data_IF_694099864747
#
_entry.id   IF_694099864747
#
_cell.length_a   1.000
_cell.length_b   1.000
_cell.length_c   1.000
_cell.angle_alpha   90.00
_cell.angle_beta   90.00
_cell.angle_gamma   90.00
#
_symmetry.space_group_name_H-M   'P 1'
#
loop_
_entity.id
_entity.type
_entity.pdbx_description
1 polymer ?
#
# COMPACT_ATOMS: atom_id res chain seq x y z
N UNK A 1 -26.59 47.39 62.70
CA UNK A 1 -26.45 47.63 61.78
C UNK A 1 -27.26 46.24 60.99
N UNK A 2 -27.97 46.11 59.97
CA UNK A 2 -28.66 44.83 59.82
C UNK A 2 -27.80 44.46 58.16
N UNK A 3 -27.70 43.40 57.83
CA UNK A 3 -27.42 42.92 56.79
C UNK A 3 -28.31 41.76 56.02
N UNK A 4 -29.00 42.12 55.20
CA UNK A 4 -30.41 41.55 54.47
C UNK A 4 -29.85 39.91 54.03
N UNK A 5 -30.16 39.26 54.05
CA UNK A 5 -30.21 37.98 53.29
C UNK A 5 -31.36 38.00 52.30
N UNK A 6 -31.35 38.54 50.78
CA UNK A 6 -32.12 38.17 50.11
C UNK A 6 -31.44 36.94 48.68
N UNK A 7 -32.16 35.66 48.93
CA UNK A 7 -31.87 34.91 48.17
C UNK A 7 -32.45 35.01 46.42
N UNK A 8 -31.80 35.38 45.23
CA UNK A 8 -32.26 35.76 43.73
C UNK A 8 -32.01 33.98 43.25
N UNK A 9 -32.91 33.08 43.28
CA UNK A 9 -33.12 31.98 42.60
C UNK A 9 -33.89 31.98 41.52
N UNK A 10 -34.50 33.19 40.68
CA UNK A 10 -34.80 33.08 39.94
C UNK A 10 -34.31 33.71 38.04
N UNK A 11 -32.62 33.94 38.40
CA UNK A 11 -32.30 34.14 37.48
C UNK A 11 -31.54 32.89 36.74
N UNK A 12 -31.23 32.38 37.13
CA UNK A 12 -30.44 30.80 36.56
C UNK A 12 -31.63 29.82 35.59
N UNK A 13 -32.56 30.12 35.49
CA UNK A 13 -33.80 29.16 35.14
C UNK A 13 -33.85 30.20 33.24
N UNK A 14 -33.66 32.01 33.72
CA UNK A 14 -33.47 32.07 32.49
C UNK A 14 -32.23 32.30 31.61
N UNK A 15 -31.39 32.09 32.32
CA UNK A 15 -30.26 32.18 31.75
C UNK A 15 -29.99 30.68 31.20
N UNK A 16 -30.54 29.48 31.94
CA UNK A 16 -30.79 28.32 31.06
C UNK A 16 -31.26 28.43 29.94
N UNK A 17 -32.48 28.89 29.73
CA UNK A 17 -33.23 28.80 28.91
C UNK A 17 -32.91 29.34 27.52
N UNK A 18 -32.13 30.58 27.96
CA UNK A 18 -31.23 31.50 26.73
C UNK A 18 -30.17 30.48 26.27
N UNK A 19 -29.51 29.71 27.07
CA UNK A 19 -28.71 28.58 26.36
C UNK A 19 -29.35 27.71 25.64
N UNK A 20 -30.12 26.92 25.98
CA UNK A 20 -30.45 26.64 25.18
C UNK A 20 -31.49 26.67 24.00
N UNK A 21 -31.86 28.33 24.23
CA UNK A 21 -32.15 28.87 23.00
C UNK A 21 -31.45 29.18 22.17
N UNK A 22 -30.44 29.75 22.37
CA UNK A 22 -29.01 29.42 21.99
C UNK A 22 -28.84 28.61 20.74
N UNK A 23 -28.55 27.59 21.57
CA UNK A 23 -28.34 25.78 21.18
C UNK A 23 -28.60 25.64 20.07
N UNK A 24 -30.34 25.69 20.30
CA UNK A 24 -31.09 25.39 19.22
C UNK A 24 -31.51 26.08 18.33
N UNK A 25 -30.90 27.25 18.38
CA UNK A 25 -31.03 28.24 17.15
C UNK A 25 -29.16 28.01 16.59
N UNK A 26 -28.53 27.36 16.81
CA UNK A 26 -27.29 27.49 16.59
C UNK A 26 -27.25 25.94 15.95
N UNK A 27 -27.83 24.89 16.60
CA UNK A 27 -28.60 23.58 15.70
C UNK A 27 -29.05 23.45 14.51
N UNK A 28 -30.17 24.96 14.39
CA UNK A 28 -31.26 25.33 13.46
C UNK A 28 -30.17 25.86 12.24
N UNK A 29 -29.41 26.53 12.70
CA UNK A 29 -28.44 27.32 11.63
C UNK A 29 -27.54 26.42 10.83
N UNK A 30 -27.35 25.65 11.70
CA UNK A 30 -25.79 24.82 11.22
C UNK A 30 -26.17 23.29 10.45
N UNK A 31 -27.29 23.62 10.05
CA UNK A 31 -28.26 22.49 9.43
C UNK A 31 -28.32 22.45 7.48
N UNK A 32 -27.67 23.97 7.08
CA UNK A 32 -27.63 24.62 5.64
C UNK A 32 -26.60 25.00 5.16
N UNK A 33 -25.43 23.49 5.31
CA UNK A 33 -24.26 23.77 4.42
C UNK A 33 -23.65 22.68 3.81
N UNK A 34 -24.73 21.42 3.83
CA UNK A 34 -24.74 20.49 2.22
C UNK A 34 -24.69 20.89 1.49
N UNK A 35 -23.30 21.35 0.94
CA UNK A 35 -23.26 21.38 -0.77
C UNK A 35 -23.04 19.68 -1.03
N UNK A 36 -24.43 19.75 -1.48
CA UNK A 36 -24.56 17.93 -1.72
C UNK A 36 -23.60 17.68 -3.17
N UNK A 37 -23.62 16.58 -2.47
CA UNK A 37 -22.59 15.84 -3.45
C UNK A 37 -22.59 14.20 -2.95
N UNK A 38 -24.20 13.92 -3.30
CA UNK A 38 -23.90 12.19 -2.90
C UNK A 38 -23.30 11.37 -3.94
N UNK A 39 -22.24 11.20 -3.50
CA UNK A 39 -21.13 10.40 -4.40
C UNK A 39 -21.78 8.88 -3.56
N UNK A 40 -21.61 7.79 -4.25
CA UNK A 40 -21.96 6.93 -4.23
C UNK A 40 -21.36 6.10 -4.06
N UNK A 41 -20.98 5.13 -3.47
CA UNK A 41 -19.63 4.16 -3.71
C UNK A 41 -19.83 2.73 -4.96
N UNK A 42 -19.03 2.69 -5.53
CA UNK A 42 -19.18 2.07 -6.96
C UNK A 42 -19.76 2.88 -8.31
N UNK A 43 -20.44 3.99 -8.28
CA UNK A 43 -21.06 4.64 -9.28
C UNK A 43 -19.44 5.37 -10.15
N UNK A 44 -19.72 5.12 -11.57
CA UNK A 44 -19.21 5.93 -12.38
C UNK A 44 -19.13 7.53 -13.17
N UNK A 45 -18.14 8.15 -13.21
CA UNK A 45 -18.58 9.71 -13.06
C UNK A 45 -17.24 9.52 -14.11
N UNK A 46 -17.66 11.27 -14.55
CA UNK A 46 -17.10 11.57 -15.60
C UNK A 46 -16.46 12.74 -15.36
N UNK A 47 -14.83 12.74 -15.23
CA UNK A 47 -14.11 14.03 -14.44
C UNK A 47 -13.45 14.56 -15.56
N UNK A 48 -12.75 15.77 -15.68
CA UNK A 48 -11.80 16.41 -16.04
C UNK A 48 -10.59 16.09 -15.33
N UNK A 49 -9.36 15.60 -15.82
CA UNK A 49 -8.42 15.98 -14.67
C UNK A 49 -7.32 17.18 -14.89
N UNK A 50 -7.18 18.00 -13.68
CA UNK A 50 -6.73 19.25 -13.65
C UNK A 50 -5.37 19.32 -13.40
N UNK A 51 -4.85 18.49 -13.07
CA UNK A 51 -3.56 18.19 -11.85
C UNK A 51 -2.85 17.09 -11.72
N UNK A 52 -2.12 16.91 -10.52
CA UNK A 52 -1.01 15.48 -10.34
C UNK A 52 -1.21 15.64 -8.42
N UNK A 53 -1.44 14.25 -8.24
CA UNK A 53 -0.60 14.65 -6.75
C UNK A 53 0.77 14.05 -6.54
N UNK A 54 0.95 14.38 -5.01
CA UNK A 54 2.20 14.36 -4.76
C UNK A 54 3.01 12.60 -5.13
N UNK A 55 1.65 12.04 -5.01
CA UNK A 55 1.57 10.27 -5.02
C UNK A 55 1.67 9.87 -6.90
N UNK A 56 1.26 10.80 -7.82
CA UNK A 56 1.22 10.74 -9.30
C UNK A 56 0.01 9.89 -9.38
N UNK A 57 -1.58 10.32 -8.58
CA UNK A 57 -2.44 10.33 -9.14
C UNK A 57 -3.34 11.28 -9.68
N UNK A 58 -4.25 11.58 -10.42
CA UNK A 58 -4.78 12.33 -11.75
C UNK A 58 -5.78 12.89 -10.43
N UNK A 59 -6.04 14.13 -10.30
CA UNK A 59 -6.37 14.98 -9.39
C UNK A 59 -7.93 15.96 -9.94
N UNK A 60 -9.02 15.37 -9.99
CA UNK A 60 -9.85 16.14 -10.56
C UNK A 60 -10.66 16.71 -9.63
N UNK A 61 -12.28 17.16 -10.06
CA UNK A 61 -13.18 17.58 -9.10
C UNK A 61 -14.65 17.23 -9.65
N UNK A 62 -15.37 16.84 -9.12
CA UNK A 62 -16.75 16.33 -9.86
C UNK A 62 -17.76 17.05 -8.94
N UNK A 63 -18.57 17.91 -8.98
CA UNK A 63 -19.72 18.59 -8.08
C UNK A 63 -19.21 18.50 -6.74
N UNK A 64 -18.44 19.43 -7.10
CA UNK A 64 -17.20 20.21 -5.80
C UNK A 64 -16.72 19.57 -5.12
N UNK A 65 -16.65 17.92 -4.83
CA UNK A 65 -15.67 17.26 -4.42
C UNK A 65 -14.24 16.86 -4.86
N UNK A 66 -12.87 16.86 -4.36
CA UNK A 66 -11.95 16.31 -5.11
C UNK A 66 -12.14 14.67 -5.41
N UNK A 67 -11.61 14.83 -6.12
CA UNK A 67 -11.27 12.98 -6.33
C UNK A 67 -9.94 12.71 -7.25
N UNK A 68 -9.58 11.75 -6.02
CA UNK A 68 -7.99 11.12 -7.01
C UNK A 68 -8.25 9.93 -7.47
N UNK A 69 -7.75 9.81 -9.19
CA UNK A 69 -7.46 8.75 -10.09
C UNK A 69 -6.63 8.33 -10.32
N UNK A 70 -6.03 7.63 -9.50
CA UNK A 70 -4.67 6.99 -10.12
C UNK A 70 -4.27 6.61 -11.90
N UNK A 71 -3.35 6.56 -12.25
CA UNK A 71 -3.26 6.51 -13.80
C UNK A 71 -3.88 7.41 -14.66
N UNK A 72 -4.41 8.54 -13.81
CA UNK A 72 -4.95 9.41 -14.93
C UNK A 72 -4.20 11.13 -15.17
N UNK A 73 -3.90 11.64 -16.47
CA UNK A 73 -2.82 12.76 -16.49
C UNK A 73 -3.80 13.88 -16.49
N UNK A 74 -3.25 14.71 -16.12
CA UNK A 74 -3.52 16.38 -16.51
C UNK A 74 -3.59 16.38 -17.63
N UNK A 75 -5.17 17.34 -18.06
CA UNK A 75 -5.68 17.50 -19.64
C UNK A 75 -6.50 16.09 -19.84
N UNK A 76 -6.49 15.05 -19.26
CA UNK A 76 -7.98 14.37 -19.55
C UNK A 76 -8.63 14.40 -19.34
N UNK A 77 -10.09 13.63 -20.07
CA UNK A 77 -11.15 13.50 -19.74
C UNK A 77 -11.41 12.01 -19.54
N UNK A 78 -11.56 11.27 -18.10
CA UNK A 78 -11.56 9.81 -17.84
C UNK A 78 -12.94 9.40 -16.91
N UNK A 79 -12.84 8.40 -17.47
CA UNK A 79 -14.17 7.47 -16.42
C UNK A 79 -14.26 6.79 -15.48
N UNK A 80 -14.10 7.48 -14.08
CA UNK A 80 -13.99 6.40 -12.77
C UNK A 80 -14.65 6.05 -12.13
N UNK A 81 -14.51 4.99 -11.61
CA UNK A 81 -15.45 4.05 -10.75
C UNK A 81 -14.84 4.38 -9.34
N UNK A 82 -16.22 5.03 -8.46
CA UNK A 82 -15.80 5.49 -7.15
C UNK A 82 -15.41 4.54 -6.57
N UNK A 83 -14.37 4.52 -5.77
CA UNK A 83 -13.61 3.27 -5.22
C UNK A 83 -13.77 3.03 -3.69
N UNK A 84 -13.93 4.51 -3.19
CA UNK A 84 -13.56 5.32 -1.78
C UNK A 84 -14.49 6.28 -2.00
N UNK A 85 -14.93 6.89 -0.17
CA UNK A 85 -15.35 7.97 -0.56
C UNK A 85 -15.07 8.47 1.26
N UNK A 86 -14.26 9.69 1.74
CA UNK A 86 -14.01 10.17 2.78
C UNK A 86 -14.49 11.61 2.69
N UNK A 87 -14.25 12.47 3.87
CA UNK A 87 -15.21 13.37 4.38
C UNK A 87 -14.69 14.49 3.28
N UNK A 88 -13.07 14.72 2.75
CA UNK A 88 -12.68 15.78 1.81
C UNK A 88 -12.50 15.18 1.00
N UNK A 89 -12.04 14.18 0.48
CA UNK A 89 -12.16 13.39 -1.11
C UNK A 89 -12.88 11.81 -1.39
N UNK A 90 -12.87 12.03 -2.34
CA UNK A 90 -13.30 10.51 -2.84
C UNK A 90 -12.01 9.62 -3.93
N UNK A 91 -11.86 8.74 -3.73
CA UNK A 91 -10.56 7.89 -4.79
C UNK A 91 -11.77 6.99 -5.67
N UNK A 92 -11.07 7.43 -7.26
CA UNK A 92 -11.82 6.82 -8.12
C UNK A 92 -10.84 5.52 -8.86
N UNK A 93 -10.95 4.77 -9.01
CA UNK A 93 -10.94 3.41 -10.07
C UNK A 93 -10.42 4.24 -11.56
N UNK A 94 -9.45 3.98 -12.42
CA UNK A 94 -9.66 4.56 -13.98
C UNK A 94 -10.32 3.67 -14.69
N UNK A 95 -11.68 3.60 -15.23
CA UNK A 95 -11.88 2.63 -16.05
C UNK A 95 -11.69 3.14 -17.38
N UNK A 96 -12.06 3.90 -17.87
CA UNK A 96 -11.62 4.74 -18.97
C UNK A 96 -11.20 6.05 -19.32
N UNK A 97 -10.05 6.17 -20.02
CA UNK A 97 -9.95 7.78 -20.45
C UNK A 97 -10.39 8.00 -21.96
N UNK A 98 -11.28 8.49 -21.47
CA UNK A 98 -12.46 8.89 -23.10
C UNK A 98 -11.37 10.19 -23.72
N UNK A 99 -11.10 11.03 -23.06
CA UNK A 99 -9.74 12.16 -23.53
C UNK A 99 -8.54 11.85 -23.65
N UNK A 100 -7.47 11.29 -24.26
CA UNK A 100 -6.03 10.80 -23.44
C UNK A 100 -5.59 12.28 -23.97
N UNK A 101 -4.57 12.43 -23.43
CA UNK A 101 -3.65 13.66 -23.41
C UNK A 101 -2.49 13.39 -24.55
N UNK A 102 -2.03 13.92 -24.89
CA UNK A 102 -1.28 13.94 -25.82
C UNK A 102 0.37 13.21 -25.48
N UNK A 103 0.23 13.73 -24.21
CA UNK A 103 1.11 13.23 -23.18
C UNK A 103 1.34 11.89 -22.60
N UNK A 104 0.49 11.04 -22.92
CA UNK A 104 -0.29 9.73 -22.58
C UNK A 104 0.88 8.93 -23.96
N UNK A 105 1.64 7.60 -22.92
CA UNK A 105 2.57 6.65 -24.10
C UNK A 105 1.78 5.47 -23.11
N UNK A 106 2.07 4.19 -24.23
CA UNK A 106 2.19 3.01 -23.68
C UNK A 106 2.85 2.53 -22.82
N UNK A 107 2.54 2.02 -21.37
CA UNK A 107 3.67 2.29 -20.53
C UNK A 107 4.86 0.42 -21.45
N UNK A 108 5.66 0.54 -20.62
CA UNK A 108 6.26 -0.85 -21.31
C UNK A 108 6.72 -1.81 -20.37
N UNK A 109 5.87 -1.03 -19.13
CA UNK A 109 5.91 -2.31 -17.93
C UNK A 109 4.14 -2.99 -18.04
N UNK A 110 4.57 -4.26 -18.25
CA UNK A 110 2.86 -4.94 -18.42
C UNK A 110 2.29 -5.10 -17.26
N UNK A 111 3.56 -4.64 -15.86
CA UNK A 111 2.53 -4.95 -14.72
C UNK A 111 2.52 -3.82 -14.28
N UNK A 112 2.14 -2.32 -14.97
CA UNK A 112 1.83 -1.38 -14.57
C UNK A 112 0.21 -0.98 -13.31
N UNK A 113 -0.59 -1.86 -13.55
CA UNK A 113 -1.76 -1.49 -13.28
C UNK A 113 -1.96 -2.36 -12.30
N UNK A 114 -0.95 -3.45 -11.76
CA UNK A 114 -1.26 -4.23 -10.95
C UNK A 114 0.25 -4.11 -9.77
N UNK A 115 1.12 -3.50 -10.62
CA UNK A 115 2.35 -2.77 -9.40
C UNK A 115 2.42 -1.88 -8.90
N UNK A 116 2.49 -1.79 -7.54
CA UNK A 116 2.74 -0.57 -6.85
C UNK A 116 3.98 -0.06 -7.02
N UNK A 117 4.94 -0.38 -7.66
CA UNK A 117 6.53 0.10 -8.31
C UNK A 117 6.73 1.13 -8.82
N UNK A 118 5.58 1.45 -10.04
CA UNK A 118 5.93 2.56 -10.51
C UNK A 118 4.74 3.32 -10.82
N UNK A 119 4.24 4.84 -10.85
CA UNK A 119 3.23 5.69 -10.73
C UNK A 119 2.91 6.63 -12.21
N UNK A 120 4.23 7.00 -12.78
CA UNK A 120 4.03 7.67 -14.54
C UNK A 120 4.63 6.91 -15.35
N UNK A 121 4.69 5.51 -15.51
CA UNK A 121 5.33 4.96 -16.44
C UNK A 121 4.27 4.96 -18.06
N UNK A 122 3.15 5.81 -18.32
CA UNK A 122 1.84 5.70 -18.72
C UNK A 122 2.19 7.45 -19.65
N UNK A 123 3.11 7.75 -18.89
CA UNK A 123 3.43 9.39 -19.41
C UNK A 123 4.61 9.64 -19.64
N UNK A 124 4.99 10.31 -20.64
CA UNK A 124 6.19 10.57 -21.47
C UNK A 124 7.28 10.99 -20.58
N UNK A 125 8.76 10.57 -21.09
CA UNK A 125 9.09 11.26 -20.17
C UNK A 125 9.91 12.43 -19.72
N UNK A 126 9.81 13.83 -20.74
CA UNK A 126 9.66 14.95 -20.47
C UNK A 126 8.72 15.76 -19.77
N UNK A 127 7.41 14.96 -19.71
CA UNK A 127 6.06 15.78 -19.11
C UNK A 127 6.60 14.65 -17.93
N UNK A 128 7.07 14.03 -17.50
CA UNK A 128 7.46 13.53 -16.06
C UNK A 128 8.43 14.57 -15.37
N UNK A 129 9.46 14.98 -16.29
CA UNK A 129 10.10 16.09 -15.64
C UNK A 129 9.57 17.06 -15.48
N UNK A 130 8.68 18.08 -16.07
CA UNK A 130 7.75 18.61 -16.20
C UNK A 130 6.73 18.88 -15.17
N UNK A 131 6.30 17.72 -14.95
CA UNK A 131 5.09 17.36 -13.83
C UNK A 131 5.71 17.56 -12.05
N UNK A 132 7.26 16.92 -12.23
CA UNK A 132 7.83 16.99 -10.88
C UNK A 132 8.21 18.31 -10.79
N UNK A 133 8.75 18.74 -11.88
CA UNK A 133 9.01 20.62 -11.60
C UNK A 133 7.97 21.70 -10.97
N UNK A 134 6.81 21.35 -11.39
CA UNK A 134 5.37 21.52 -11.31
C UNK A 134 5.13 21.24 -9.68
N UNK A 135 5.18 19.75 -9.22
CA UNK A 135 5.03 19.45 -7.77
C UNK A 135 5.51 20.31 -6.92
N UNK A 136 6.68 20.18 -7.05
CA UNK A 136 7.78 21.08 -6.31
C UNK A 136 7.65 22.75 -6.19
N UNK A 137 7.19 22.94 -7.41
CA UNK A 137 6.46 24.72 -7.79
C UNK A 137 5.17 25.26 -6.74
N UNK A 138 4.55 24.14 -7.04
CA UNK A 138 2.89 24.73 -6.02
C UNK A 138 3.46 23.95 -4.49
N UNK A 139 4.65 23.11 -4.26
CA UNK A 139 4.66 22.42 -2.94
C UNK A 139 5.39 23.98 -2.15
N UNK A 140 6.33 24.95 -2.97
CA UNK A 140 6.84 26.15 -2.32
C UNK A 140 6.13 27.37 -1.87
N UNK A 141 4.78 27.58 -2.87
CA UNK A 141 4.03 28.42 -3.22
C UNK A 141 3.09 28.14 -2.33
N UNK A 142 2.44 27.39 -2.17
CA UNK A 142 1.51 27.00 -0.72
C UNK A 142 1.53 26.63 0.41
N UNK A 143 2.78 25.59 0.09
CA UNK A 143 2.85 25.46 1.63
C UNK A 143 4.38 26.06 2.15
N UNK A 144 5.14 26.39 1.61
CA UNK A 144 6.69 27.17 1.70
C UNK A 144 5.95 28.97 1.78
N UNK A 145 5.07 29.04 1.21
CA UNK A 145 4.67 30.42 1.29
C UNK A 145 5.81 31.47 0.43
N UNK A 146 6.55 30.86 -0.50
CA UNK A 146 7.84 31.44 -1.26
C UNK A 146 7.28 31.22 -2.87
N UNK A 147 6.08 32.21 -3.19
CA UNK A 147 6.00 32.50 -4.81
C UNK A 147 6.59 32.93 -5.78
N UNK A 148 7.65 34.21 -4.87
CA UNK A 148 8.79 34.48 -5.66
C UNK A 148 9.86 33.24 -6.33
N UNK A 149 10.10 32.44 -5.34
CA UNK A 149 11.01 31.11 -5.66
C UNK A 149 11.35 30.79 -7.00
N UNK A 150 11.78 30.77 -7.69
CA UNK A 150 11.76 30.25 -9.21
C UNK A 150 12.59 28.70 -8.82
N UNK A 151 11.80 27.80 -9.56
CA UNK A 151 12.09 26.52 -9.82
C UNK A 151 13.08 26.13 -10.68
N UNK A 152 13.66 25.72 -11.12
CA UNK A 152 14.94 25.06 -12.27
C UNK A 152 14.11 24.10 -13.05
N UNK A 153 14.30 23.83 -14.60
CA UNK A 153 13.90 22.11 -14.46
C UNK A 153 14.29 20.54 -14.06
N UNK A 154 13.47 20.13 -13.90
CA UNK A 154 14.06 18.93 -13.12
C UNK A 154 15.04 18.24 -14.05
N UNK A 155 15.76 17.66 -13.06
CA UNK A 155 17.60 16.80 -14.00
C UNK A 155 17.20 15.71 -14.49
N UNK A 156 16.54 15.52 -15.93
CA UNK A 156 16.30 14.38 -16.44
C UNK A 156 17.87 13.02 -15.89
N UNK A 157 17.43 11.96 -16.70
CA UNK A 157 18.54 10.46 -16.93
C UNK A 157 18.46 10.37 -18.33
N UNK A 158 19.39 10.37 -18.94
CA UNK A 158 19.47 9.86 -20.33
C UNK A 158 18.73 8.72 -20.83
N UNK A 159 18.92 7.90 -19.79
CA UNK A 159 18.31 6.54 -20.01
C UNK A 159 17.61 5.83 -18.93
N UNK A 160 16.30 6.74 -18.73
CA UNK A 160 15.58 6.23 -17.74
C UNK A 160 15.17 5.19 -16.88
N UNK A 161 16.27 3.79 -17.49
CA UNK A 161 15.81 2.77 -17.20
C UNK A 161 16.79 1.81 -16.15
N UNK A 162 16.59 0.51 -15.53
CA UNK A 162 17.93 -0.30 -14.72
C UNK A 162 18.47 0.47 -13.70
N UNK A 163 18.15 1.56 -13.34
CA UNK A 163 19.03 2.44 -12.64
C UNK A 163 18.79 1.90 -10.98
N UNK A 164 17.97 1.27 -10.70
CA UNK A 164 17.44 0.23 -9.18
C UNK A 164 18.57 -0.64 -8.74
N UNK A 165 19.79 -0.12 -8.07
CA UNK A 165 20.87 -1.17 -7.66
C UNK A 165 20.50 -1.56 -6.62
N UNK A 166 19.28 -1.40 -5.84
CA UNK A 166 19.10 -2.17 -4.65
C UNK A 166 17.46 -2.36 -4.45
N UNK A 167 17.33 -3.43 -4.50
CA UNK A 167 15.03 -3.85 -4.13
C UNK A 167 15.16 -5.13 -2.96
N UNK A 168 14.29 -4.27 -2.64
CA UNK A 168 13.52 -5.38 -1.72
C UNK A 168 12.27 -6.06 -2.24
N UNK A 169 12.55 -7.44 -2.19
CA UNK A 169 11.04 -8.33 -3.57
C UNK A 169 10.36 -8.72 -1.55
N UNK A 170 8.71 -8.91 -1.94
CA UNK A 170 7.77 -9.40 -0.98
C UNK A 170 7.87 -11.13 -1.13
N UNK A 171 7.80 -11.84 -0.20
CA UNK A 171 7.93 -13.08 -0.39
C UNK A 171 6.39 -13.56 0.29
N UNK A 172 4.84 -14.02 -0.57
CA UNK A 172 4.07 -14.63 -0.34
C UNK A 172 4.07 -16.01 -0.37
N UNK A 173 3.82 -16.87 0.43
CA UNK A 173 3.25 -17.96 0.59
C UNK A 173 1.99 -18.30 0.13
N UNK A 174 1.64 -18.80 -1.20
CA UNK A 174 0.70 -19.44 -1.69
C UNK A 174 -0.12 -20.65 -1.70
N UNK A 175 -1.30 -20.82 -1.01
CA UNK A 175 -1.52 -22.59 -0.72
C UNK A 175 -2.42 -22.85 -1.62
N UNK A 176 -1.99 -24.03 -2.48
CA UNK A 176 -2.95 -24.91 -3.73
C UNK A 176 -4.26 -24.61 -3.05
N UNK A 177 -5.32 -23.64 -4.14
CA UNK A 177 -6.69 -23.58 -3.54
C UNK A 177 -7.27 -22.42 -3.29
N UNK A 178 -6.22 -21.43 -2.93
CA UNK A 178 -6.74 -19.56 -3.16
C UNK A 178 -5.97 -19.48 -4.30
N UNK A 179 -7.10 -19.79 -5.40
CA UNK A 179 -6.88 -18.67 -6.50
C UNK A 179 -7.50 -17.00 -6.05
N UNK A 180 -6.60 -16.24 -6.50
CA UNK A 180 -7.17 -15.26 -5.99
C UNK A 180 -8.29 -14.44 -7.27
N UNK A 181 -9.57 -14.36 -6.41
CA UNK A 181 -10.43 -14.12 -7.37
C UNK A 181 -10.34 -13.28 -8.39
N UNK A 182 -10.17 -13.51 -9.29
CA UNK A 182 -10.45 -13.20 -10.89
C UNK A 182 -11.07 -14.39 -11.75
N UNK A 183 -12.72 -13.73 -11.39
CA UNK A 183 -13.17 -14.06 -13.04
C UNK A 183 -13.18 -15.61 -13.35
N UNK A 184 -13.82 -16.48 -12.88
CA UNK A 184 -14.60 -18.21 -13.23
C UNK A 184 -15.73 -18.15 -13.10
N UNK A 185 -16.72 -17.56 -14.02
CA UNK A 185 -18.03 -18.11 -14.72
C UNK A 185 -17.46 -19.42 -14.13
N UNK A 186 -18.63 -20.59 -13.19
CA UNK A 186 -19.17 -21.66 -13.46
C UNK A 186 -18.37 -22.86 -14.26
N UNK A 187 -18.00 -23.46 -13.55
CA UNK A 187 -18.33 -25.17 -14.06
C UNK A 187 -18.50 -25.77 -12.90
N UNK A 188 -19.91 -26.46 -12.79
CA UNK A 188 -20.50 -27.48 -12.13
C UNK A 188 -20.04 -28.54 -12.90
N UNK A 189 -19.35 -29.62 -12.08
CA UNK A 189 -19.42 -31.19 -12.06
C UNK A 189 -19.08 -31.51 -10.78
N UNK A 190 -19.77 -32.03 -10.46
CA UNK A 190 -19.27 -33.39 -8.98
C UNK A 190 -18.22 -33.84 -9.55
N UNK A 191 -16.47 -34.23 -9.48
CA UNK A 191 -16.21 -35.38 -9.24
C UNK A 191 -15.22 -35.66 -7.80
N UNK A 192 -15.47 -36.66 -7.75
CA UNK A 192 -14.83 -37.64 -6.30
C UNK A 192 -13.54 -37.41 -6.63
N UNK A 193 -12.76 -36.83 -5.81
CA UNK A 193 -11.60 -36.50 -5.84
C UNK A 193 -10.58 -37.25 -5.51
N UNK A 194 -9.94 -38.05 -6.05
CA UNK A 194 -8.40 -38.97 -5.29
C UNK A 194 -7.82 -38.82 -4.97
N UNK A 195 -7.23 -39.67 -3.81
CA UNK A 195 -6.22 -39.55 -3.16
C UNK A 195 -5.07 -38.99 -3.41
N UNK A 196 -4.46 -39.21 -5.00
CA UNK A 196 -3.42 -38.46 -5.40
C UNK A 196 -3.78 -37.16 -5.80
N UNK A 197 -4.92 -36.61 -6.14
CA UNK A 197 -5.48 -35.43 -6.52
C UNK A 197 -5.41 -34.41 -4.70
N UNK A 198 -5.57 -35.14 -3.83
CA UNK A 198 -5.62 -35.24 -2.41
C UNK A 198 -4.26 -34.53 -2.35
N UNK A 199 -3.12 -35.33 -2.33
CA UNK A 199 -1.97 -34.91 -2.54
C UNK A 199 -1.29 -33.98 -3.19
N UNK A 200 -1.68 -33.85 -4.27
CA UNK A 200 -1.22 -32.83 -5.83
C UNK A 200 -1.93 -31.13 -5.04
N UNK A 201 -2.76 -31.71 -4.38
CA UNK A 201 -3.66 -29.80 -3.51
C UNK A 201 -2.61 -29.39 -2.39
N UNK A 202 -1.83 -30.38 -1.96
CA UNK A 202 -0.84 -29.41 -0.91
C UNK A 202 0.26 -29.12 -1.35
N UNK A 203 0.45 -28.68 -2.49
CA UNK A 203 1.59 -27.84 -2.99
C UNK A 203 1.57 -26.44 -2.61
N UNK A 204 1.98 -25.50 -1.58
CA UNK A 204 2.14 -24.36 -1.34
C UNK A 204 3.45 -24.08 -2.60
N UNK A 205 3.14 -23.76 -3.12
CA UNK A 205 4.23 -22.36 -3.67
C UNK A 205 4.56 -20.71 -3.51
N UNK A 206 5.68 -20.83 -3.99
CA UNK A 206 6.08 -18.81 -3.39
C UNK A 206 6.12 -18.05 -4.26
N UNK A 207 5.49 -17.36 -4.22
CA UNK A 207 5.68 -15.69 -5.06
C UNK A 207 6.11 -14.45 -4.84
N UNK A 208 7.83 -14.02 -5.38
CA UNK A 208 8.07 -13.29 -4.85
C UNK A 208 8.07 -11.71 -6.26
N UNK A 209 7.77 -10.87 -5.34
CA UNK A 209 7.36 -9.50 -6.19
C UNK A 209 7.14 -8.03 -5.52
N UNK A 210 6.65 -7.27 -5.83
CA UNK A 210 5.84 -6.48 -5.35
C UNK A 210 4.34 -6.47 -5.01
N UNK A 211 4.10 -5.47 -3.94
CA UNK A 211 2.64 -5.81 -3.94
C UNK A 211 1.73 -4.37 -4.64
N UNK A 212 0.50 -5.48 -4.66
CA UNK A 212 -0.32 -4.37 -5.57
C UNK A 212 -0.81 -3.30 -4.67
N UNK A 213 -1.00 -2.01 -5.80
CA UNK A 213 -1.57 -0.64 -5.20
C UNK A 213 -2.57 -0.83 -3.91
N UNK A 214 -2.38 -0.54 -2.83
CA UNK A 214 -3.63 -0.80 -1.75
C UNK A 214 -3.67 -1.71 -0.77
N UNK A 215 -2.83 -2.98 -1.49
CA UNK A 215 -3.04 -4.05 -0.84
C UNK A 215 -1.56 -4.99 -0.27
N UNK A 216 -1.21 -5.62 0.46
CA UNK A 216 -0.38 -6.94 0.50
C UNK A 216 0.09 -7.74 -0.07
N UNK A 217 -1.21 -7.63 -1.68
CA UNK A 217 -0.76 -9.10 -2.29
C UNK A 217 0.20 -8.66 -2.92
N UNK A 218 0.97 -10.10 -3.20
CA UNK A 218 2.40 -10.39 -3.71
C UNK A 218 1.92 -10.26 -5.17
N UNK A 219 2.33 -9.68 -6.37
CA UNK A 219 2.38 -9.89 -7.98
C UNK A 219 3.75 -10.39 -8.25
N UNK A 220 3.45 -11.04 -8.82
CA UNK A 220 5.59 -11.59 -9.15
C UNK A 220 5.30 -11.34 -10.45
N UNK A 221 6.13 -10.93 -10.68
CA UNK A 221 7.07 -10.27 -11.59
C UNK A 221 8.10 -11.33 -13.04
N UNK A 222 8.26 -11.36 -14.13
CA UNK A 222 9.44 -11.92 -14.61
C UNK A 222 10.56 -11.01 -14.52
N UNK A 223 9.99 -9.66 -15.37
CA UNK A 223 11.23 -8.61 -15.34
C UNK A 223 11.06 -7.03 -14.84
N UNK A 224 11.41 -6.48 -14.15
CA UNK A 224 11.34 -4.89 -13.89
C UNK A 224 12.29 -4.27 -14.25
N UNK A 225 11.95 -3.29 -15.30
CA UNK A 225 12.52 -2.67 -16.81
C UNK A 225 13.58 -1.38 -15.37
N UNK A 226 12.84 -1.54 -14.00
CA UNK A 226 13.42 -0.48 -13.31
C UNK A 226 15.00 -0.68 -12.65
N UNK A 227 14.96 -2.42 -12.65
CA UNK A 227 16.47 -3.26 -12.01
C UNK A 227 17.29 -3.97 -12.69
N UNK A 228 18.84 -3.86 -13.02
CA UNK A 228 19.38 -4.54 -13.71
C UNK A 228 18.95 -6.01 -14.43
N UNK A 229 18.92 -5.90 -15.43
CA UNK A 229 18.38 -6.99 -16.13
C UNK A 229 18.79 -8.65 -16.01
N UNK A 230 20.15 -8.60 -15.25
CA UNK A 230 20.78 -9.72 -14.67
C UNK A 230 19.51 -10.36 -13.10
N UNK A 231 18.94 -9.53 -12.95
CA UNK A 231 18.22 -9.19 -11.26
C UNK A 231 17.14 -10.52 -11.37
N UNK A 232 17.10 -10.29 -12.40
CA UNK A 232 15.30 -11.07 -13.05
C UNK A 232 16.07 -13.12 -12.79
N UNK A 233 17.27 -13.12 -13.45
CA UNK A 233 17.78 -14.83 -13.11
C UNK A 233 18.31 -14.88 -11.96
N UNK A 234 18.55 -14.02 -11.03
CA UNK A 234 18.71 -14.31 -9.77
C UNK A 234 17.29 -14.50 -8.83
N UNK A 235 16.43 -13.43 -9.12
CA UNK A 235 15.38 -14.04 -8.56
C UNK A 235 14.21 -14.82 -9.27
N UNK A 236 14.50 -15.31 -10.05
CA UNK A 236 14.01 -16.48 -10.85
C UNK A 236 14.98 -18.27 -9.77
N UNK A 237 15.98 -18.09 -9.79
CA UNK A 237 16.60 -18.96 -9.13
C UNK A 237 16.55 -18.67 -7.72
N UNK A 238 16.79 -17.64 -7.13
CA UNK A 238 15.95 -17.69 -5.57
C UNK A 238 14.10 -18.46 -5.62
N UNK A 239 13.36 -18.30 -6.13
CA UNK A 239 11.79 -18.71 -6.30
C UNK A 239 11.64 -20.02 -6.15
N UNK A 240 12.72 -20.43 -7.56
CA UNK A 240 13.04 -22.22 -8.07
C UNK A 240 13.44 -22.74 -6.04
N UNK A 241 15.05 -22.11 -5.85
CA UNK A 241 15.19 -22.56 -4.94
C UNK A 241 14.55 -22.47 -3.09
N UNK A 242 13.40 -21.68 -3.27
CA UNK A 242 12.23 -21.68 -1.99
C UNK A 242 11.24 -22.45 -2.33
N UNK A 243 10.90 -22.67 -3.95
CA UNK A 243 9.74 -23.75 -4.02
C UNK A 243 10.21 -25.49 -3.98
N UNK A 244 11.63 -25.59 -4.15
CA UNK A 244 12.31 -27.05 -4.20
C UNK A 244 12.59 -27.53 -2.78
N UNK A 245 12.95 -26.55 -2.39
CA UNK A 245 13.61 -26.24 -0.74
C UNK A 245 12.24 -26.93 0.67
N UNK A 246 12.44 -27.94 1.22
CA UNK A 246 11.41 -27.95 2.54
C UNK A 246 11.13 -27.04 3.34
N UNK A 247 11.68 -25.63 2.56
CA UNK A 247 11.61 -24.22 3.26
C UNK A 247 10.47 -24.13 3.57
N UNK A 248 9.07 -24.03 2.98
CA UNK A 248 8.14 -23.75 3.16
C UNK A 248 6.90 -25.22 4.07
N UNK A 249 7.41 -26.20 4.23
CA UNK A 249 7.18 -27.35 4.98
C UNK A 249 7.81 -27.46 6.16
N UNK A 250 8.90 -26.38 6.93
CA UNK A 250 9.49 -26.35 8.17
C UNK A 250 8.70 -26.31 9.24
N UNK A 251 8.71 -26.93 10.46
CA UNK A 251 8.04 -26.72 11.74
C UNK A 251 7.91 -24.95 11.66
N UNK A 252 9.27 -24.32 11.74
CA UNK A 252 9.26 -22.91 12.00
C UNK A 252 9.37 -22.10 10.66
N UNK A 253 8.83 -22.59 9.35
CA UNK A 253 8.45 -22.23 8.11
C UNK A 253 7.01 -21.09 8.22
N UNK A 254 6.70 -20.88 7.38
CA UNK A 254 5.42 -19.47 7.16
C UNK A 254 4.30 -20.68 7.56
N UNK A 255 4.35 -22.03 7.22
CA UNK A 255 3.55 -23.13 7.32
C UNK A 255 2.83 -23.66 8.85
N UNK A 256 4.02 -23.63 9.67
CA UNK A 256 4.16 -23.78 11.06
C UNK A 256 3.34 -23.99 12.05
N UNK A 257 2.04 -24.31 11.56
CA UNK A 257 0.86 -24.11 12.58
C UNK A 257 0.09 -26.10 12.27
N UNK A 258 1.07 -26.92 11.85
CA UNK A 258 0.99 -28.42 12.37
C UNK A 258 1.61 -28.69 13.49
N UNK A 259 1.39 -28.37 14.61
CA UNK A 259 0.97 -28.92 16.25
C UNK A 259 0.11 -30.11 15.46
N UNK A 260 0.74 -31.47 15.81
CA UNK A 260 -0.21 -32.57 15.83
C UNK A 260 -1.03 -32.07 17.46
N UNK A 261 -2.05 -32.41 16.95
CA UNK A 261 -3.31 -32.43 18.36
C UNK A 261 -2.88 -33.43 19.38
N UNK A 262 -2.60 -33.04 21.03
CA UNK A 262 -2.58 -34.16 21.84
C UNK A 262 -1.48 -34.80 21.85
N UNK A 263 -0.88 -34.77 23.08
CA UNK A 263 -0.31 -35.39 23.86
C UNK A 263 0.24 -34.72 25.24
N UNK A 264 -1.11 -35.41 25.84
CA UNK A 264 -0.64 -35.84 26.98
C UNK A 264 0.71 -34.86 27.95
N UNK A 265 0.20 -33.91 28.97
CA UNK A 265 1.26 -33.58 29.97
C UNK A 265 2.03 -34.57 30.83
N UNK A 266 3.56 -34.46 31.11
CA UNK A 266 3.86 -34.86 31.84
C UNK A 266 4.76 -34.01 32.88
N UNK A 267 5.22 -33.29 33.70
CA UNK A 267 6.01 -33.00 34.70
C UNK A 267 7.44 -32.86 34.40
N UNK A 268 8.00 -31.39 34.29
CA UNK A 268 9.19 -30.98 34.48
C UNK A 268 9.46 -30.41 35.87
N UNK A 269 10.30 -31.07 36.38
CA UNK A 269 10.90 -31.07 37.66
C UNK A 269 11.31 -29.27 37.74
N UNK A 270 10.98 -29.10 38.69
CA UNK A 270 11.57 -27.92 39.48
C UNK A 270 12.94 -27.52 39.81
N UNK A 271 14.02 -27.24 39.44
CA UNK A 271 15.54 -27.73 40.55
C UNK A 271 16.16 -26.19 40.57
N UNK A 272 16.26 -25.31 41.63
CA UNK A 272 16.58 -24.97 42.19
C UNK A 272 17.88 -23.83 42.40
N UNK A 273 17.90 -22.31 42.13
CA UNK A 273 19.10 -21.74 42.46
C UNK A 273 20.14 -21.93 43.11
N UNK A 274 21.21 -21.02 42.17
CA UNK A 274 22.42 -20.66 42.72
C UNK A 274 23.75 -21.19 41.75
N UNK A 275 25.24 -20.35 42.02
CA UNK A 275 25.16 -19.13 42.04
C UNK A 275 26.12 -18.11 41.23
N UNK A 276 25.92 -16.74 41.16
CA UNK A 276 26.77 -15.89 40.15
C UNK A 276 28.76 -16.26 40.66
N UNK A 277 29.28 -16.33 39.01
CA UNK A 277 30.36 -16.58 38.97
C UNK A 277 31.12 -15.62 37.42
N UNK A 278 31.84 -14.77 38.14
CA UNK A 278 32.18 -13.99 36.90
C UNK A 278 33.59 -14.30 36.07
N UNK A 279 33.24 -13.61 34.89
CA UNK A 279 34.54 -13.89 34.27
C UNK A 279 34.48 -12.73 32.71
N UNK A 280 35.57 -12.15 32.38
CA UNK A 280 35.44 -10.85 31.40
C UNK A 280 35.87 -11.79 29.98
N UNK A 281 34.78 -12.24 29.23
CA UNK A 281 35.44 -12.53 27.50
C UNK A 281 34.57 -12.52 26.95
N UNK A 282 34.67 -10.87 26.31
CA UNK A 282 33.63 -10.43 25.32
C UNK A 282 34.01 -11.23 23.53
N UNK A 283 33.95 -12.60 23.94
CA UNK A 283 33.53 -13.14 22.73
C UNK A 283 32.39 -13.11 21.62
N UNK A 284 32.54 -12.77 20.56
CA UNK A 284 31.38 -12.69 19.90
C UNK A 284 30.24 -13.25 20.31
N UNK A 285 29.10 -12.89 20.78
CA UNK A 285 27.74 -13.73 21.14
C UNK A 285 27.72 -14.18 19.42
N UNK A 286 27.27 -15.73 19.45
CA UNK A 286 26.94 -16.34 18.77
C UNK A 286 25.04 -15.86 18.85
N UNK A 287 24.65 -15.15 18.07
CA UNK A 287 23.03 -15.05 18.29
C UNK A 287 22.23 -16.04 17.71
N UNK A 288 21.66 -17.03 18.56
CA UNK A 288 21.20 -17.92 18.41
C UNK A 288 19.91 -17.69 17.51
N UNK A 289 20.06 -18.20 16.01
CA UNK A 289 19.03 -18.69 15.23
C UNK A 289 17.86 -19.10 15.58
N UNK A 290 17.32 -19.41 16.63
CA UNK A 290 15.89 -19.30 17.18
C UNK A 290 14.68 -18.22 17.17
N UNK A 291 14.93 -17.07 16.94
CA UNK A 291 13.76 -16.64 16.60
C UNK A 291 13.24 -16.16 15.16
N UNK A 292 12.69 -17.41 14.58
CA UNK A 292 12.33 -17.07 13.22
C UNK A 292 11.02 -16.62 12.73
N UNK A 293 11.49 -15.76 12.15
CA UNK A 293 10.70 -14.50 11.47
C UNK A 293 10.39 -15.56 10.28
N UNK A 294 8.82 -15.19 9.95
CA UNK A 294 8.94 -15.44 8.39
C UNK A 294 9.73 -14.87 7.71
N UNK A 295 10.29 -15.42 6.42
CA UNK A 295 10.90 -14.33 5.78
C UNK A 295 10.03 -13.88 4.71
N UNK A 296 9.92 -12.91 4.95
CA UNK A 296 8.86 -11.71 4.26
C UNK A 296 9.13 -11.21 3.18
N UNK A 297 10.76 -10.75 3.28
CA UNK A 297 11.33 -9.87 2.44
C UNK A 297 12.71 -10.77 2.41
N UNK A 298 13.66 -10.28 0.93
CA UNK A 298 14.35 -10.80 0.63
C UNK A 298 15.00 -9.00 -0.44
N UNK A 299 16.22 -8.89 0.29
CA UNK A 299 16.70 -7.89 -0.13
C UNK A 299 18.08 -7.46 -1.03
N UNK A 300 18.18 -7.51 -2.69
CA UNK A 300 19.10 -7.94 -3.17
C UNK A 300 20.16 -6.39 -3.18
N UNK A 301 21.36 -6.16 -3.53
CA UNK A 301 22.10 -5.16 -3.46
C UNK A 301 23.29 -5.38 -3.96
N UNK A 302 23.44 -4.48 -5.21
CA UNK A 302 25.23 -4.63 -6.07
C UNK A 302 25.57 -3.50 -5.19
N UNK A 303 26.82 -4.25 -4.81
CA UNK A 303 27.59 -3.63 -4.14
C UNK A 303 29.16 -3.53 -4.89
N UNK A 304 29.22 -2.00 -5.77
CA UNK A 304 30.16 -1.37 -6.05
C UNK A 304 30.87 -2.18 -7.02
N UNK A 305 30.39 -1.00 -8.31
CA UNK A 305 31.73 -1.38 -9.76
C UNK A 305 32.40 -2.56 -10.07
N UNK A 306 32.47 -3.52 -9.42
CA UNK A 306 33.06 -5.00 -9.68
C UNK A 306 32.44 -6.23 -10.19
N UNK A 307 31.20 -6.23 -10.55
CA UNK A 307 29.86 -6.84 -10.75
C UNK A 307 29.70 -8.21 -9.81
N UNK A 308 30.18 -7.87 -8.42
CA UNK A 308 29.75 -9.06 -7.42
C UNK A 308 28.08 -8.03 -6.86
N UNK A 309 27.26 -9.21 -6.49
CA UNK A 309 25.72 -9.03 -6.32
C UNK A 309 26.21 -10.21 -4.76
N UNK A 310 25.39 -9.19 -4.05
CA UNK A 310 25.55 -9.24 -2.33
C UNK A 310 24.20 -10.26 -2.03
N UNK A 311 23.81 -11.27 -1.91
CA UNK A 311 22.35 -11.54 -1.59
C UNK A 311 21.99 -11.51 -0.27
#
# INVERSE_FOLDING_TARGET
MQRKKTTDWKGREEIRNKADQIDSKINSQSLSHSLGTDLALGQEITLTIHGLSHQGEGVGRFQGQVVFVPGALPGEVVSARVAGIKRSFARGQLVEVVQPSPHRITPHCPYLNQCGGCALQHVAYPEQLRLKQKIVQEALQRIGRLPEVTVRPTLGMADPWRYRIKIEVHVEVVKSGAEPNFLLENVENGATISEKQRQQRQSASVRLGYYRPGTHQVIEFEDCLLIPAEWSEILAFIRQGLNESNWLNRPDGPNGFNRPNGSNGSNEPNESNGPKGTDQSKGYTRSRLTDTFPLKHILLRQSSFTGEIAV
#
